data_IF_219189829747
#
_entry.id   IF_219189829747
#
_cell.length_a   1.000
_cell.length_b   1.000
_cell.length_c   1.000
_cell.angle_alpha   90.00
_cell.angle_beta   90.00
_cell.angle_gamma   90.00
#
_symmetry.space_group_name_H-M   'P 1'
#
loop_
_entity.id
_entity.type
_entity.pdbx_description
1 polymer ?
#
# COMPACT_ATOMS: atom_id res chain seq x y z
N UNK A 1 11.14 0.02 -6.34
CA UNK A 1 9.88 -0.37 -5.65
C UNK A 1 9.21 -0.53 -6.94
N UNK A 2 7.68 -1.30 -6.91
CA UNK A 2 7.07 -1.59 -8.17
C UNK A 2 5.79 -1.55 -7.70
N UNK A 3 4.87 -0.33 -7.67
CA UNK A 3 3.47 0.24 -7.63
C UNK A 3 2.56 -1.24 -8.23
N UNK A 4 2.70 -1.82 -9.00
CA UNK A 4 1.67 -2.96 -9.76
C UNK A 4 2.53 -3.33 -10.71
N UNK A 5 2.44 -4.70 -11.28
CA UNK A 5 3.32 -5.72 -12.05
C UNK A 5 1.67 -6.12 -12.63
N UNK A 6 1.48 -6.68 -13.83
CA UNK A 6 -0.10 -7.43 -14.01
C UNK A 6 1.27 -8.45 -14.87
N UNK A 7 1.27 -9.95 -14.51
CA UNK A 7 1.23 -10.02 -13.05
C UNK A 7 2.15 -11.15 -12.51
N UNK A 8 2.29 -12.30 -13.08
CA UNK A 8 3.18 -13.59 -12.64
C UNK A 8 4.09 -12.89 -13.59
N UNK A 9 5.34 -12.15 -12.52
CA UNK A 9 6.75 -12.21 -13.83
C UNK A 9 7.75 -12.65 -12.56
N UNK A 10 9.28 -12.39 -13.23
CA UNK A 10 10.46 -12.43 -12.43
C UNK A 10 11.01 -11.10 -12.89
N UNK A 11 11.72 -10.66 -12.04
CA UNK A 11 12.74 -9.36 -11.96
C UNK A 11 13.75 -9.62 -11.69
N UNK A 12 15.04 -9.40 -12.78
CA UNK A 12 16.40 -9.06 -12.75
C UNK A 12 16.70 -7.48 -12.84
N UNK A 13 18.14 -7.68 -12.10
CA UNK A 13 18.97 -6.14 -12.48
C UNK A 13 19.95 -6.75 -12.25
N UNK A 14 20.73 -6.12 -13.94
CA UNK A 14 22.22 -6.39 -14.09
C UNK A 14 21.95 -8.37 -14.36
N UNK A 15 21.01 -8.93 -14.66
CA UNK A 15 20.72 -10.88 -14.92
C UNK A 15 21.03 -11.00 -13.79
N UNK A 16 20.70 -10.39 -12.79
CA UNK A 16 20.60 -11.24 -11.25
C UNK A 16 19.47 -10.63 -10.98
N UNK A 17 18.57 -12.21 -10.23
CA UNK A 17 17.30 -12.52 -9.98
C UNK A 17 17.39 -11.74 -8.39
N UNK A 18 16.39 -10.50 -8.19
CA UNK A 18 15.61 -9.77 -7.22
C UNK A 18 14.70 -10.34 -6.96
N UNK A 19 13.69 -11.06 -7.62
CA UNK A 19 12.24 -11.57 -6.76
C UNK A 19 11.33 -11.64 -7.86
N UNK A 20 10.46 -12.18 -7.48
CA UNK A 20 9.22 -12.67 -8.64
C UNK A 20 7.81 -11.38 -7.85
N UNK A 21 7.33 -11.62 -8.81
CA UNK A 21 5.04 -11.40 -8.66
C UNK A 21 4.58 -12.13 -8.74
N UNK A 22 3.42 -12.40 -8.56
CA UNK A 22 2.48 -13.06 -8.62
C UNK A 22 1.27 -12.48 -8.11
N UNK A 23 0.76 -10.84 -8.20
CA UNK A 23 -0.54 -10.70 -7.64
C UNK A 23 -0.51 -9.11 -8.27
N UNK A 24 -1.52 -8.74 -8.84
CA UNK A 24 -1.77 -7.81 -9.46
C UNK A 24 -1.83 -6.35 -8.63
N UNK A 25 -2.54 -6.62 -7.92
CA UNK A 25 -3.27 -5.71 -6.52
C UNK A 25 -2.10 -5.33 -5.79
N UNK A 26 -1.43 -5.86 -5.73
CA UNK A 26 -0.14 -4.96 -4.34
C UNK A 26 0.91 -4.69 -4.99
N UNK A 27 1.91 -3.51 -3.83
CA UNK A 27 3.17 -3.25 -4.23
C UNK A 27 4.34 -4.16 -4.03
N UNK A 28 4.72 -4.32 -4.72
CA UNK A 28 6.34 -5.19 -4.63
C UNK A 28 7.86 -3.83 -4.23
N UNK A 29 8.25 -4.66 -3.42
CA UNK A 29 9.45 -4.29 -2.33
C UNK A 29 10.58 -4.66 -2.71
N UNK A 30 11.31 -4.81 -3.24
CA UNK A 30 12.94 -5.53 -3.83
C UNK A 30 14.09 -4.51 -2.91
N UNK A 31 15.22 -5.20 -2.51
CA UNK A 31 16.40 -4.93 -2.05
C UNK A 31 16.95 -4.97 -3.03
N UNK A 32 17.77 -3.86 -3.11
CA UNK A 32 18.59 -3.38 -5.07
C UNK A 32 20.00 -2.81 -4.38
N UNK A 33 20.36 -3.12 -3.37
CA UNK A 33 21.28 -2.37 -2.44
C UNK A 33 22.86 -2.95 -3.34
N UNK A 34 22.53 -3.93 -3.36
CA UNK A 34 23.75 -5.04 -3.32
C UNK A 34 24.30 -5.50 -5.23
N UNK A 35 23.12 -5.45 -5.95
CA UNK A 35 22.83 -5.90 -7.37
C UNK A 35 23.21 -4.03 -7.82
N UNK A 36 23.07 -3.49 -7.38
CA UNK A 36 23.17 -2.06 -8.36
C UNK A 36 24.92 -1.64 -8.73
N UNK A 37 24.91 -1.22 -9.96
CA UNK A 37 26.50 -0.82 -9.77
C UNK A 37 26.42 0.72 -10.04
N UNK A 38 27.58 1.61 -10.05
CA UNK A 38 27.61 3.09 -10.15
C UNK A 38 27.34 2.77 -11.91
N UNK A 39 27.16 3.55 -12.69
CA UNK A 39 26.28 4.11 -14.10
C UNK A 39 25.32 3.54 -14.31
N UNK A 40 25.47 2.58 -15.66
CA UNK A 40 24.29 2.39 -15.81
C UNK A 40 23.80 0.67 -15.35
N UNK A 41 22.58 0.86 -15.14
CA UNK A 41 21.69 -0.57 -14.72
C UNK A 41 20.87 -1.05 -15.27
N UNK A 42 20.83 -2.17 -15.95
CA UNK A 42 19.56 -2.90 -16.91
C UNK A 42 18.90 -3.61 -15.96
N UNK A 43 17.07 -3.44 -15.92
CA UNK A 43 16.12 -4.12 -15.04
C UNK A 43 15.24 -4.55 -16.01
N UNK A 44 15.14 -5.80 -15.93
CA UNK A 44 14.01 -6.66 -17.08
C UNK A 44 13.18 -7.88 -15.82
N UNK A 45 12.01 -7.19 -16.37
CA UNK A 45 10.51 -7.38 -16.40
C UNK A 45 9.98 -8.41 -16.96
N UNK A 46 10.73 -9.94 -16.63
CA UNK A 46 9.81 -11.23 -17.76
C UNK A 46 8.76 -11.21 -17.19
N UNK A 47 7.28 -11.07 -17.77
CA UNK A 47 6.04 -11.57 -17.29
C UNK A 47 5.81 -12.61 -18.28
N UNK A 48 5.50 -13.58 -17.43
CA UNK A 48 4.51 -14.84 -17.78
C UNK A 48 3.04 -14.73 -18.52
N UNK A 49 2.45 -15.62 -19.10
CA UNK A 49 1.39 -15.60 -19.70
C UNK A 49 0.48 -16.00 -18.94
N UNK A 50 -0.62 -14.82 -18.26
CA UNK A 50 -1.69 -15.17 -17.35
C UNK A 50 -2.43 -16.38 -17.65
N UNK A 51 -3.05 -16.47 -18.67
CA UNK A 51 -4.10 -18.08 -18.91
C UNK A 51 -2.91 -19.28 -18.74
N UNK A 52 -2.09 -19.42 -19.50
CA UNK A 52 -0.68 -20.37 -18.97
C UNK A 52 -0.41 -20.66 -17.68
N UNK A 53 -0.17 -19.52 -16.73
CA UNK A 53 0.12 -19.52 -15.44
C UNK A 53 -1.26 -20.30 -14.72
N UNK A 54 -2.47 -19.58 -14.71
CA UNK A 54 -3.19 -20.00 -14.34
C UNK A 54 -3.62 -21.53 -14.64
N UNK A 55 -3.52 -22.04 -16.06
CA UNK A 55 -3.99 -22.91 -16.19
C UNK A 55 -3.27 -24.36 -15.61
N UNK A 56 -2.02 -23.86 -15.69
CA UNK A 56 -0.62 -24.92 -14.89
C UNK A 56 -1.02 -24.84 -13.34
N UNK A 57 -1.36 -23.85 -12.59
CA UNK A 57 -1.77 -23.90 -11.16
C UNK A 57 -2.82 -24.70 -10.89
N UNK A 58 -4.10 -24.64 -11.96
CA UNK A 58 -5.45 -25.05 -11.94
C UNK A 58 -4.85 -26.96 -11.72
N UNK A 59 -4.16 -27.72 -13.09
CA UNK A 59 -3.29 -28.72 -13.05
C UNK A 59 -2.75 -29.04 -11.79
N UNK A 60 -1.85 -28.58 -11.31
CA UNK A 60 -1.59 -28.32 -10.12
C UNK A 60 -2.56 -28.86 -8.71
N UNK A 61 -3.02 -27.88 -8.80
CA UNK A 61 -4.10 -28.29 -7.77
C UNK A 61 -5.07 -29.66 -7.69
N UNK A 62 -5.76 -29.37 -8.86
CA UNK A 62 -5.98 -30.73 -9.30
C UNK A 62 -5.82 -32.37 -8.76
N UNK A 63 -4.20 -32.05 -9.08
CA UNK A 63 -3.94 -33.28 -8.90
C UNK A 63 -3.43 -33.39 -7.69
N UNK A 64 -2.84 -32.06 -6.59
CA UNK A 64 -2.06 -32.46 -5.16
C UNK A 64 -4.12 -32.76 -4.43
N UNK A 65 -5.07 -32.24 -4.52
CA UNK A 65 -6.39 -32.63 -4.20
C UNK A 65 -7.36 -33.34 -4.47
N UNK A 66 -6.91 -33.60 -5.54
CA UNK A 66 -7.85 -34.56 -6.37
C UNK A 66 -9.11 -34.00 -6.30
N UNK A 67 -8.95 -32.64 -6.79
CA UNK A 67 -10.86 -31.90 -6.83
C UNK A 67 -10.83 -31.11 -8.15
N UNK A 68 -11.52 -30.41 -8.67
CA UNK A 68 -11.35 -29.28 -9.17
C UNK A 68 -12.27 -28.43 -8.90
N UNK A 69 -11.48 -26.97 -8.96
CA UNK A 69 -12.49 -25.84 -8.58
C UNK A 69 -13.23 -24.95 -9.46
N UNK A 70 -13.53 -25.56 -10.80
CA UNK A 70 -14.21 -24.91 -11.81
C UNK A 70 -14.06 -25.78 -12.90
N UNK A 71 -14.95 -26.61 -14.03
CA UNK A 71 -14.88 -26.84 -14.80
C UNK A 71 -14.92 -25.71 -15.91
N UNK A 72 -13.93 -25.43 -16.55
CA UNK A 72 -13.60 -24.27 -17.76
C UNK A 72 -14.98 -25.04 -19.29
N UNK A 73 -15.90 -24.33 -19.22
CA UNK A 73 -16.81 -24.40 -20.51
C UNK A 73 -16.10 -23.54 -21.44
N UNK A 74 -15.63 -23.93 -22.43
CA UNK A 74 -14.91 -23.42 -23.36
C UNK A 74 -15.60 -22.64 -24.53
N UNK A 75 -16.57 -21.77 -24.23
CA UNK A 75 -17.51 -21.30 -25.37
C UNK A 75 -15.98 -20.27 -26.30
N UNK A 76 -16.11 -19.93 -27.53
CA UNK A 76 -15.14 -19.61 -28.32
C UNK A 76 -14.38 -18.49 -27.71
N UNK A 77 -15.14 -17.50 -26.65
CA UNK A 77 -14.32 -16.15 -26.63
C UNK A 77 -14.13 -16.25 -24.88
N UNK A 78 -14.06 -16.87 -24.11
CA UNK A 78 -13.60 -17.04 -22.88
C UNK A 78 -12.27 -17.76 -22.64
N UNK A 79 -11.04 -17.38 -21.64
CA UNK A 79 -10.12 -17.70 -20.73
C UNK A 79 -10.39 -18.45 -19.42
N UNK A 80 -9.87 -19.64 -19.47
CA UNK A 80 -10.18 -20.21 -18.15
C UNK A 80 -9.49 -20.09 -16.86
N UNK A 81 -9.40 -20.47 -15.77
CA UNK A 81 -8.68 -20.22 -14.33
C UNK A 81 -8.18 -19.30 -13.84
N UNK A 82 -9.11 -17.87 -14.06
CA UNK A 82 -9.15 -16.50 -13.97
C UNK A 82 -9.06 -17.01 -11.90
N UNK A 83 -9.67 -18.09 -11.54
CA UNK A 83 -9.74 -18.07 -10.16
C UNK A 83 -8.21 -18.35 -9.04
N UNK A 84 -7.17 -18.97 -10.01
CA UNK A 84 -6.21 -19.83 -9.80
C UNK A 84 -5.05 -18.27 -9.80
N UNK A 85 -5.27 -17.53 -10.33
CA UNK A 85 -3.91 -16.06 -10.53
C UNK A 85 -5.46 -14.69 -9.82
N UNK A 86 -4.13 -14.15 -9.31
CA UNK A 86 -4.25 -12.90 -8.39
C UNK A 86 -4.76 -11.42 -9.40
N UNK A 87 -5.74 -11.66 -10.36
CA UNK A 87 -5.19 -10.58 -11.55
C UNK A 87 -7.12 -10.37 -11.09
N UNK A 88 -7.33 -9.28 -11.89
CA UNK A 88 -8.35 -8.57 -12.55
C UNK A 88 -9.27 -9.62 -13.48
N UNK A 89 -10.13 -10.12 -12.69
CA UNK A 89 -11.12 -11.27 -12.76
C UNK A 89 -11.56 -11.19 -14.55
N UNK A 90 -12.12 -10.31 -14.38
CA UNK A 90 -12.61 -9.96 -15.91
C UNK A 90 -12.08 -10.00 -17.26
N UNK A 91 -10.54 -9.57 -16.65
CA UNK A 91 -9.91 -9.43 -18.03
C UNK A 91 -9.71 -11.16 -18.75
N UNK A 92 -10.36 -12.30 -18.15
CA UNK A 92 -10.67 -13.24 -18.66
C UNK A 92 -11.92 -14.04 -19.51
N UNK A 93 -12.66 -12.26 -19.93
CA UNK A 93 -14.11 -12.37 -20.39
C UNK A 93 -14.71 -12.10 -19.01
N UNK A 94 -16.42 -11.60 -19.88
CA UNK A 94 -17.23 -11.53 -18.93
C UNK A 94 -18.26 -11.08 -19.49
N UNK A 95 -19.81 -11.33 -19.21
CA UNK A 95 -21.07 -11.33 -20.15
C UNK A 95 -21.04 -9.53 -20.57
N UNK A 96 -20.11 -8.79 -20.28
CA UNK A 96 -20.07 -7.36 -20.35
C UNK A 96 -18.58 -6.98 -21.15
N UNK A 97 -17.63 -7.98 -21.25
CA UNK A 97 -16.24 -7.60 -21.86
C UNK A 97 -15.51 -8.78 -22.25
N UNK A 98 -14.91 -8.84 -23.41
CA UNK A 98 -13.90 -9.60 -23.89
C UNK A 98 -13.02 -10.26 -22.72
N UNK A 99 -12.30 -11.53 -23.54
CA UNK A 99 -11.03 -11.89 -22.97
C UNK A 99 -9.65 -11.19 -23.63
N UNK A 100 -9.14 -10.46 -22.61
CA UNK A 100 -7.84 -9.54 -22.75
C UNK A 100 -6.85 -9.83 -21.42
N UNK A 101 -6.74 -10.75 -21.42
CA UNK A 101 -5.86 -11.10 -19.94
C UNK A 101 -4.30 -10.43 -20.50
N UNK A 102 -4.15 -9.16 -20.61
CA UNK A 102 -2.90 -8.49 -20.79
C UNK A 102 -1.66 -8.26 -20.01
N UNK A 103 -0.12 -8.57 -20.01
CA UNK A 103 0.58 -8.54 -19.45
C UNK A 103 0.83 -6.82 -19.44
N UNK A 104 1.67 -6.24 -18.24
CA UNK A 104 2.70 -5.48 -18.46
C UNK A 104 2.93 -4.54 -17.04
N UNK A 105 4.03 -3.57 -17.11
CA UNK A 105 4.20 -2.67 -15.48
C UNK A 105 2.48 -1.82 -15.72
N UNK A 106 1.74 -1.95 -14.62
CA UNK A 106 0.18 -1.29 -15.30
C UNK A 106 0.31 -0.14 -14.35
N UNK A 107 1.41 0.09 -13.22
CA UNK A 107 1.50 1.42 -12.08
C UNK A 107 3.22 1.54 -12.00
N UNK A 108 3.69 2.74 -11.80
CA UNK A 108 5.12 3.26 -11.84
C UNK A 108 5.69 2.07 -11.03
N UNK A 109 7.37 2.26 -11.86
CA UNK A 109 8.32 1.53 -10.76
C UNK A 109 9.14 2.64 -10.54
N UNK A 110 10.33 2.04 -9.79
CA UNK A 110 11.29 3.60 -9.23
C UNK A 110 12.37 2.94 -7.87
N UNK A 111 13.42 3.55 -8.15
CA UNK A 111 14.37 3.11 -7.34
C UNK A 111 14.07 4.08 -5.99
N UNK A 112 14.25 3.92 -4.99
CA UNK A 112 14.51 4.91 -3.66
C UNK A 112 15.44 4.49 -2.93
N UNK A 113 15.84 5.41 -1.78
CA UNK A 113 17.07 5.33 -1.72
C UNK A 113 17.05 5.73 -0.20
N UNK A 114 17.27 5.41 1.18
CA UNK A 114 17.04 6.17 1.91
C UNK A 114 18.19 6.13 3.23
N UNK A 115 18.87 6.80 4.26
CA UNK A 115 19.58 6.20 5.47
C UNK A 115 19.29 6.02 6.40
N UNK A 116 18.15 6.68 6.76
CA UNK A 116 17.97 6.23 8.48
C UNK A 116 16.17 5.62 7.96
N UNK A 117 14.81 6.65 7.76
CA UNK A 117 13.95 5.65 7.11
C UNK A 117 12.89 6.29 6.85
N UNK A 118 11.91 5.83 5.65
CA UNK A 118 10.76 6.28 5.42
C UNK A 118 9.36 5.61 5.97
N UNK A 119 8.71 6.99 6.06
CA UNK A 119 7.65 6.72 6.33
C UNK A 119 6.50 6.22 4.98
N UNK A 120 5.85 5.06 5.39
CA UNK A 120 5.79 4.08 4.04
C UNK A 120 3.92 4.20 3.93
N UNK A 121 3.93 4.35 5.21
CA UNK A 121 2.03 4.79 5.61
C UNK A 121 1.41 5.54 5.87
N UNK A 122 0.30 6.08 6.19
CA UNK A 122 -0.40 6.60 7.43
C UNK A 122 -1.72 6.21 7.24
N UNK A 123 -2.45 5.14 8.45
CA UNK A 123 -3.76 5.25 8.30
C UNK A 123 -4.26 6.25 9.47
N UNK A 124 -5.63 6.55 9.62
CA UNK A 124 -6.23 7.41 10.23
C UNK A 124 -7.78 6.90 10.53
N UNK A 125 -8.05 6.58 11.57
CA UNK A 125 -8.97 6.54 12.06
C UNK A 125 -10.74 7.38 12.94
N UNK A 126 -11.01 7.93 12.31
CA UNK A 126 -12.11 8.72 13.20
C UNK A 126 -12.96 8.81 14.16
N UNK A 127 -12.96 8.86 15.33
CA UNK A 127 -14.28 8.61 16.17
C UNK A 127 -14.61 9.88 16.89
N UNK A 128 -15.91 9.82 17.32
CA UNK A 128 -16.36 10.67 18.68
C UNK A 128 -15.54 9.85 19.67
N UNK A 129 -15.28 11.48 20.49
CA UNK A 129 -14.43 11.27 21.76
C UNK A 129 -15.42 10.77 22.76
N UNK A 130 -15.53 9.61 23.50
CA UNK A 130 -16.39 8.49 24.22
C UNK A 130 -16.59 9.41 25.23
N UNK A 131 -15.97 10.72 26.41
CA UNK A 131 -15.61 11.27 27.26
C UNK A 131 -16.45 12.68 26.90
N UNK A 132 -17.14 12.89 25.71
CA UNK A 132 -17.17 14.42 24.86
C UNK A 132 -17.42 14.17 23.64
N UNK A 133 -19.33 13.49 23.26
CA UNK A 133 -19.19 13.25 21.71
C UNK A 133 -18.96 14.33 21.11
N UNK A 134 -18.96 15.98 21.46
CA UNK A 134 -18.98 16.64 20.84
C UNK A 134 -17.68 16.83 20.39
N UNK A 135 -16.71 16.46 20.28
CA UNK A 135 -15.41 16.73 20.31
C UNK A 135 -14.67 14.96 19.41
N UNK A 136 -13.96 15.53 18.61
CA UNK A 136 -13.50 14.15 17.79
C UNK A 136 -11.82 13.62 18.67
N UNK A 137 -11.78 12.42 18.26
CA UNK A 137 -10.61 11.74 18.57
C UNK A 137 -10.06 11.00 16.83
N UNK A 138 -8.89 11.34 16.85
CA UNK A 138 -7.87 10.56 15.49
C UNK A 138 -7.50 9.07 16.19
N UNK A 139 -7.33 8.55 15.80
CA UNK A 139 -6.16 7.66 15.71
C UNK A 139 -5.51 7.18 14.71
N UNK A 140 -3.93 7.68 14.63
CA UNK A 140 -3.26 7.99 13.58
C UNK A 140 -2.00 6.95 13.82
N UNK A 141 -1.82 5.81 12.92
CA UNK A 141 -1.23 4.49 12.74
C UNK A 141 -0.06 5.05 11.69
N UNK A 142 1.38 5.09 11.93
CA UNK A 142 2.14 5.13 11.53
C UNK A 142 2.93 3.77 11.32
N UNK A 143 3.18 3.64 9.92
CA UNK A 143 4.38 2.71 9.23
C UNK A 143 5.60 2.95 8.19
N UNK A 144 6.22 2.77 9.38
CA UNK A 144 7.77 3.55 9.09
C UNK A 144 8.72 1.99 8.60
N UNK A 145 9.51 2.32 7.55
CA UNK A 145 10.38 1.53 7.43
C UNK A 145 12.25 1.91 7.41
N UNK A 146 12.59 1.04 8.49
CA UNK A 146 14.23 1.80 9.06
C UNK A 146 15.01 0.81 8.10
N UNK A 147 16.56 1.44 7.84
CA UNK A 147 17.66 1.03 7.39
C UNK A 147 18.09 0.28 8.70
N UNK A 148 18.10 0.83 9.72
CA UNK A 148 18.28 0.03 11.12
C UNK A 148 17.42 -1.21 10.97
N UNK A 149 17.93 -2.16 11.86
CA UNK A 149 16.71 -3.18 11.79
C UNK A 149 17.41 -4.08 13.66
N UNK A 150 17.34 -2.78 14.55
CA UNK A 150 17.16 -3.14 15.98
C UNK A 150 16.47 -1.86 16.36
N UNK A 151 16.50 -0.90 16.39
CA UNK A 151 16.15 0.16 16.97
C UNK A 151 16.36 1.59 15.76
N UNK A 152 15.21 3.01 16.25
CA UNK A 152 15.59 3.95 15.27
C UNK A 152 14.94 5.18 16.35
N UNK A 153 15.53 6.17 16.44
CA UNK A 153 15.01 7.21 16.98
C UNK A 153 14.45 8.25 16.16
N UNK A 154 13.14 8.51 16.37
CA UNK A 154 12.62 9.86 14.96
C UNK A 154 11.86 10.87 15.97
N UNK A 155 11.69 11.80 15.30
CA UNK A 155 10.78 12.71 15.73
C UNK A 155 9.48 13.30 15.01
N UNK A 156 7.97 13.00 15.25
CA UNK A 156 7.20 12.91 14.90
C UNK A 156 6.31 14.50 15.10
N UNK A 157 5.54 14.98 13.88
CA UNK A 157 5.38 16.14 14.06
C UNK A 157 3.81 16.16 13.15
N UNK A 158 2.21 16.26 13.33
CA UNK A 158 1.37 16.08 13.02
C UNK A 158 0.54 17.28 13.10
N UNK A 159 -0.18 17.41 11.84
CA UNK A 159 -0.96 18.88 11.44
C UNK A 159 -2.13 18.44 10.83
N UNK A 160 -3.41 19.07 11.12
CA UNK A 160 -4.20 19.29 10.35
C UNK A 160 -5.21 20.35 9.97
N UNK A 161 -4.91 20.37 8.85
CA UNK A 161 -5.35 21.76 7.57
C UNK A 161 -4.09 22.80 8.18
N UNK A 162 -2.68 22.81 8.21
CA UNK A 162 -1.60 23.28 8.98
C UNK A 162 -1.46 23.55 10.35
N UNK A 163 -3.23 23.40 11.10
CA UNK A 163 -3.13 23.66 12.69
C UNK A 163 -2.60 21.99 13.09
N UNK A 164 -1.11 22.43 14.04
CA UNK A 164 -0.45 21.83 14.67
C UNK A 164 -1.30 20.68 15.91
N UNK A 165 -1.15 19.24 15.82
CA UNK A 165 -1.87 18.57 17.04
C UNK A 165 -0.87 17.48 17.77
N UNK A 166 0.29 17.18 17.16
CA UNK A 166 1.22 16.83 17.59
C UNK A 166 2.56 17.82 17.35
N UNK A 167 3.66 18.25 18.30
CA UNK A 167 4.76 18.52 17.57
C UNK A 167 5.99 18.41 18.22
N UNK A 168 7.65 17.55 17.41
CA UNK A 168 8.50 17.39 17.75
C UNK A 168 8.41 16.51 19.26
N UNK A 169 7.66 15.04 18.89
CA UNK A 169 7.56 14.25 19.67
C UNK A 169 8.67 13.10 19.45
N UNK A 170 9.37 12.85 20.65
CA UNK A 170 10.53 12.25 20.11
C UNK A 170 9.79 10.52 20.24
N UNK A 171 10.30 9.43 19.68
CA UNK A 171 10.08 8.12 19.97
C UNK A 171 11.20 7.62 19.29
N UNK A 172 11.71 6.65 20.20
CA UNK A 172 12.64 5.47 20.24
C UNK A 172 11.80 3.79 20.04
N UNK A 173 12.18 3.96 18.42
CA UNK A 173 11.03 2.32 18.08
C UNK A 173 11.51 1.37 18.07
N UNK A 174 11.65 0.14 18.45
CA UNK A 174 12.51 -1.19 18.08
C UNK A 174 11.65 -1.44 16.37
N UNK A 175 12.33 -1.82 16.14
CA UNK A 175 12.16 -2.90 14.33
C UNK A 175 12.16 -4.32 14.52
N UNK A 176 11.03 -4.24 13.41
CA UNK A 176 11.09 -5.94 13.26
C UNK A 176 12.71 -6.35 12.72
N UNK A 177 12.41 -7.62 12.16
CA UNK A 177 13.93 -8.36 11.41
C UNK A 177 14.24 -7.30 9.86
N UNK A 178 12.86 -6.81 9.67
CA UNK A 178 12.98 -6.42 8.37
C UNK A 178 13.17 -5.02 8.23
N UNK A 179 13.36 -4.33 9.74
CA UNK A 179 13.65 -2.80 9.52
C UNK A 179 12.01 -2.22 10.03
N UNK A 180 10.94 -2.79 10.29
CA UNK A 180 9.19 -2.25 10.08
C UNK A 180 9.20 -2.10 11.32
N UNK A 181 8.54 -0.71 11.36
CA UNK A 181 7.66 -0.30 12.87
C UNK A 181 6.35 0.15 12.60
N UNK A 182 5.37 -0.06 13.24
CA UNK A 182 4.15 1.16 13.70
C UNK A 182 4.49 1.27 14.79
N UNK A 183 3.75 2.38 14.54
CA UNK A 183 3.37 3.25 15.76
C UNK A 183 2.04 4.00 15.91
N UNK A 184 1.07 3.72 16.87
CA UNK A 184 -0.29 4.04 17.22
C UNK A 184 -0.07 5.63 17.92
N UNK A 185 -0.77 6.56 17.66
CA UNK A 185 -1.09 7.82 18.50
C UNK A 185 -2.99 7.82 18.28
N UNK A 186 -3.17 8.34 19.63
CA UNK A 186 -4.43 8.68 19.82
C UNK A 186 -4.57 10.27 20.32
N UNK A 187 -5.17 10.93 19.39
CA UNK A 187 -4.82 12.45 19.26
C UNK A 187 -6.39 12.65 19.85
N UNK A 188 -6.54 13.69 20.82
CA UNK A 188 -8.14 14.01 20.53
C UNK A 188 -8.12 15.61 19.86
N UNK A 189 -9.03 16.12 18.92
CA UNK A 189 -8.58 17.10 18.61
C UNK A 189 -9.02 18.25 19.50
N UNK A 190 -8.36 19.54 19.58
CA UNK A 190 -8.27 20.33 20.51
C UNK A 190 -10.08 21.12 20.47
N UNK A 191 -10.51 21.71 21.07
CA UNK A 191 -11.48 22.26 20.61
C UNK A 191 -12.15 23.31 19.94
N UNK A 192 -10.86 23.73 20.01
CA UNK A 192 -10.59 25.65 19.15
C UNK A 192 -10.27 25.04 17.83
N UNK A 193 -10.13 23.77 17.48
CA UNK A 193 -10.29 23.56 15.98
C UNK A 193 -11.36 23.13 15.70
N UNK A 194 -12.59 23.67 14.53
CA UNK A 194 -13.77 22.98 14.61
C UNK A 194 -13.39 22.58 13.71
N UNK A 195 -14.53 21.31 13.61
CA UNK A 195 -14.75 20.26 12.54
C UNK A 195 -16.21 19.68 12.47
N UNK A 196 -16.35 20.09 11.10
CA UNK A 196 -17.35 19.40 10.12
C UNK A 196 -17.11 18.29 9.72
N UNK A 197 -18.28 17.38 10.25
CA UNK A 197 -18.76 16.18 9.57
C UNK A 197 -18.25 15.87 8.06
N UNK A 198 -18.00 15.08 7.82
CA UNK A 198 -18.13 14.44 6.19
C UNK A 198 -19.73 13.80 5.77
N UNK A 199 -20.58 14.22 4.97
CA UNK A 199 -21.75 13.81 4.21
C UNK A 199 -21.82 12.95 3.13
N UNK A 200 -22.43 11.79 3.04
CA UNK A 200 -22.71 11.87 1.03
C UNK A 200 -23.46 12.65 0.27
N UNK A 201 -23.61 12.43 -0.69
CA UNK A 201 -24.35 13.29 -1.78
C UNK A 201 -25.56 13.22 -1.57
N UNK A 202 -26.23 14.40 -1.12
CA UNK A 202 -27.74 14.45 -0.90
C UNK A 202 -28.09 14.45 0.47
N UNK A 203 -26.95 14.37 1.23
CA UNK A 203 -27.99 15.15 2.75
C UNK A 203 -27.88 16.56 2.42
N UNK A 204 -29.20 17.34 2.63
CA UNK A 204 -29.64 18.70 2.90
C UNK A 204 -28.50 19.27 3.74
N UNK A 205 -28.38 20.85 3.85
CA UNK A 205 -27.32 21.61 4.87
C UNK A 205 -26.14 20.79 4.83
N UNK A 206 -25.33 19.33 4.47
CA UNK A 206 -24.46 18.97 4.56
C UNK A 206 -23.70 19.25 3.63
N UNK A 207 -21.75 18.97 3.96
CA UNK A 207 -20.56 19.11 2.99
C UNK A 207 -19.90 17.59 2.94
N UNK A 208 -19.60 17.49 1.99
CA UNK A 208 -18.40 15.99 2.04
C UNK A 208 -17.03 17.00 2.29
N UNK A 209 -16.94 17.85 3.64
CA UNK A 209 -15.94 18.00 3.82
C UNK A 209 -14.90 17.53 4.62
N UNK A 210 -13.28 17.66 3.85
CA UNK A 210 -12.09 16.74 4.13
C UNK A 210 -11.10 17.82 4.65
N UNK A 211 -10.31 17.34 5.21
CA UNK A 211 -9.17 18.01 6.06
C UNK A 211 -7.64 17.21 5.60
N UNK A 212 -6.67 18.13 5.40
CA UNK A 212 -5.38 17.53 4.92
C UNK A 212 -4.98 17.25 6.35
N UNK A 213 -4.43 16.03 7.09
CA UNK A 213 -3.57 15.33 7.48
C UNK A 213 -2.40 15.63 7.19
N UNK A 214 -1.24 15.70 7.72
CA UNK A 214 0.22 15.74 7.10
C UNK A 214 0.90 15.17 8.64
N UNK A 215 1.28 13.86 8.29
CA UNK A 215 2.80 14.05 9.40
C UNK A 215 4.00 13.61 8.92
N UNK A 216 4.85 14.50 9.47
CA UNK A 216 6.72 14.38 9.62
C UNK A 216 7.02 13.83 10.15
N UNK A 217 7.93 12.58 9.54
CA UNK A 217 9.12 12.00 10.01
C UNK A 217 10.37 12.74 9.81
N UNK A 218 11.20 12.78 10.86
CA UNK A 218 12.47 13.46 11.25
C UNK A 218 13.27 12.66 12.11
N UNK A 219 14.34 13.09 12.41
CA UNK A 219 15.58 12.15 13.02
C UNK A 219 16.52 13.51 13.94
N UNK A 220 16.93 12.85 14.99
CA UNK A 220 17.94 14.19 15.93
C UNK A 220 18.72 14.30 15.03
N UNK A 221 19.12 13.09 14.35
CA UNK A 221 21.18 13.24 13.76
C UNK A 221 21.19 13.41 12.52
N UNK A 222 19.96 13.62 11.41
CA UNK A 222 20.24 13.82 10.16
C UNK A 222 18.93 15.03 9.37
N UNK A 223 19.39 14.75 8.47
CA UNK A 223 18.44 16.28 7.63
C UNK A 223 17.47 15.47 7.26
N UNK A 224 17.77 13.82 7.15
CA UNK A 224 16.80 13.36 6.27
C UNK A 224 15.13 13.50 6.77
N UNK A 225 14.00 13.61 5.71
CA UNK A 225 12.77 13.80 6.22
C UNK A 225 11.98 12.59 5.78
N UNK A 226 11.13 12.14 5.96
CA UNK A 226 9.62 11.64 5.23
C UNK A 226 8.26 12.16 5.97
N UNK A 227 7.90 12.44 4.73
CA UNK A 227 6.51 13.68 4.66
C UNK A 227 5.17 12.57 4.05
N UNK A 228 3.70 11.84 5.15
CA UNK A 228 3.16 11.52 4.46
C UNK A 228 1.96 12.33 4.37
N UNK A 229 0.86 12.39 3.11
CA UNK A 229 -0.27 13.32 3.58
C UNK A 229 -1.81 12.41 2.94
N UNK A 230 -2.81 12.66 4.08
CA UNK A 230 -3.87 11.95 3.65
C UNK A 230 -4.80 13.25 3.75
N UNK A 231 -6.21 12.82 2.86
CA UNK A 231 -7.05 13.89 3.01
C UNK A 231 -8.48 12.69 4.06
N UNK A 232 -9.03 13.50 5.04
CA UNK A 232 -9.13 12.41 5.90
C UNK A 232 -10.80 13.32 6.09
N UNK A 233 -11.65 12.79 6.16
CA UNK A 233 -13.32 12.93 6.47
C UNK A 233 -14.02 12.83 8.24
N UNK A 234 -14.03 13.59 8.97
CA UNK A 234 -14.70 13.15 10.12
C UNK A 234 -16.05 12.40 10.14
N UNK A 235 -15.97 11.18 10.34
CA UNK A 235 -17.75 10.74 9.97
C UNK A 235 -17.84 9.07 11.04
N UNK A 236 -19.22 8.85 11.31
CA UNK A 236 -19.58 7.36 11.76
C UNK A 236 -20.48 6.77 10.91
N UNK A 237 -19.52 5.22 10.55
CA UNK A 237 -20.94 4.54 10.03
C UNK A 237 -21.25 3.53 11.23
N UNK A 238 -22.48 3.39 11.58
CA UNK A 238 -23.14 2.08 11.89
C UNK A 238 -23.68 0.95 10.99
#
# INVERSE_FOLDING_TARGET
MADGIDTVSTVTINDELIGRTDNQFIRYKFDVKKVLKLGPNVIRVAIQSAPLYSMERAKQYETQYKYKVFVCNKGADNECYFDFIRKMAASYSWDWGPAFPTQGIWKPIGIEAYDKAVLRDVMVDTKPNPKNSSQWVLTVSTYVESASLKQIDTILDISLDDKILVSKQKHSLKTDSLGSVKLDMVIPIPQHIPISAWYPNGVANRTQQLYKLRVDLSFPDSTEQSTQTKRIGFRTIR
#
